data_IF_017606363648
#
_entry.id   IF_017606363648
#
_cell.length_a   1.000
_cell.length_b   1.000
_cell.length_c   1.000
_cell.angle_alpha   90.00
_cell.angle_beta   90.00
_cell.angle_gamma   90.00
#
_symmetry.space_group_name_H-M   'P 1'
#
loop_
_entity.id
_entity.type
_entity.pdbx_description
1 polymer ?
#
# COMPACT_ATOMS: atom_id res chain seq x y z
N UNK A 1 34.24 17.65 8.27
CA UNK A 1 32.70 17.58 7.57
C UNK A 1 31.86 16.07 7.05
N UNK A 2 31.69 15.20 7.88
CA UNK A 2 31.21 13.68 7.55
C UNK A 2 29.69 14.34 6.97
N UNK A 3 29.64 14.19 5.92
CA UNK A 3 28.06 13.94 5.49
C UNK A 3 26.91 13.04 5.99
N UNK A 4 26.32 13.12 7.18
CA UNK A 4 25.48 12.15 7.60
C UNK A 4 24.60 11.77 6.62
N UNK A 5 24.59 10.34 5.62
CA UNK A 5 23.84 9.98 4.96
C UNK A 5 22.39 10.62 5.34
N UNK A 6 21.64 10.76 4.98
CA UNK A 6 19.80 11.36 4.77
C UNK A 6 19.01 10.22 5.76
N UNK A 7 18.73 10.49 7.04
CA UNK A 7 18.04 9.27 7.61
C UNK A 7 16.69 8.78 6.77
N UNK A 8 15.96 8.22 7.56
CA UNK A 8 14.25 8.02 6.73
C UNK A 8 13.66 9.47 6.65
N UNK A 9 12.60 9.67 5.19
CA UNK A 9 11.95 10.70 5.14
C UNK A 9 11.70 11.26 6.35
N UNK A 10 10.87 10.90 7.75
CA UNK A 10 10.28 11.46 8.60
C UNK A 10 11.34 11.86 9.61
N UNK A 11 12.61 12.06 9.66
CA UNK A 11 13.45 12.47 10.71
C UNK A 11 13.68 13.86 9.90
N UNK A 12 13.58 13.79 8.74
CA UNK A 12 14.10 15.18 7.70
C UNK A 12 13.31 16.04 7.35
N UNK A 13 12.05 15.88 7.21
CA UNK A 13 10.53 16.26 7.20
C UNK A 13 9.41 15.61 7.88
N UNK A 14 8.34 17.03 8.10
CA UNK A 14 7.13 16.44 9.08
C UNK A 14 6.15 15.64 8.36
N UNK A 15 5.79 14.51 8.97
CA UNK A 15 4.61 14.08 8.28
C UNK A 15 3.28 14.57 7.95
N UNK A 16 3.01 15.75 8.36
CA UNK A 16 1.93 16.36 7.75
C UNK A 16 2.71 17.00 6.48
N UNK A 17 3.56 17.81 6.24
CA UNK A 17 4.31 18.33 5.11
C UNK A 17 4.75 16.98 4.03
N UNK A 18 4.90 15.76 4.34
CA UNK A 18 5.35 14.71 3.59
C UNK A 18 3.92 14.18 3.18
N UNK A 19 2.76 14.60 3.50
CA UNK A 19 1.26 13.57 3.02
C UNK A 19 0.74 14.81 1.90
N UNK A 20 1.59 15.53 1.96
CA UNK A 20 0.99 16.50 0.77
C UNK A 20 1.47 16.29 -0.44
N UNK A 21 2.19 15.40 -0.67
CA UNK A 21 3.35 14.84 -2.30
C UNK A 21 3.98 13.78 -2.33
N UNK A 22 3.64 12.68 -0.85
CA UNK A 22 4.15 11.93 -0.98
C UNK A 22 2.79 11.00 -0.51
N UNK A 23 2.71 10.05 -1.12
CA UNK A 23 1.38 8.57 -0.33
C UNK A 23 2.16 7.58 -0.28
N UNK A 24 2.27 6.23 0.94
CA UNK A 24 2.73 5.09 0.42
C UNK A 24 2.00 4.46 1.07
N UNK A 25 2.03 3.35 -0.24
CA UNK A 25 0.79 1.80 0.42
C UNK A 25 1.80 0.97 0.28
N UNK A 26 1.55 -0.32 1.14
CA UNK A 26 1.45 -1.67 1.06
C UNK A 26 1.11 -2.34 0.28
N UNK A 27 1.42 -3.26 -0.48
CA UNK A 27 0.52 -4.83 -0.97
C UNK A 27 1.30 -5.58 -0.11
N UNK A 28 0.38 -6.44 0.48
CA UNK A 28 0.71 -7.60 1.44
C UNK A 28 0.71 -8.83 0.97
N UNK A 29 1.48 -9.61 0.43
CA UNK A 29 1.38 -10.77 -0.13
C UNK A 29 1.90 -10.64 -1.71
N UNK A 30 2.28 -8.91 -2.06
CA UNK A 30 3.35 -9.24 -3.43
C UNK A 30 4.54 -9.14 -2.88
N UNK A 31 5.16 -10.39 -4.14
CA UNK A 31 6.47 -9.87 -4.34
C UNK A 31 7.13 -9.11 -4.98
N UNK A 32 8.20 -8.79 -5.42
CA UNK A 32 8.77 -7.88 -5.96
C UNK A 32 8.82 -7.96 -7.42
N UNK A 33 7.79 -7.72 -8.02
CA UNK A 33 7.25 -7.47 -9.35
C UNK A 33 6.59 -8.01 -9.65
N UNK A 34 6.82 -9.72 -10.31
CA UNK A 34 5.81 -11.13 -10.40
C UNK A 34 5.42 -11.77 -9.75
N UNK A 35 4.86 -12.87 -9.18
CA UNK A 35 4.46 -13.79 -8.29
C UNK A 35 4.13 -13.65 -6.93
N UNK A 36 4.00 -13.97 -6.08
CA UNK A 36 4.00 -14.20 -5.02
C UNK A 36 2.25 -14.18 -4.56
N UNK A 37 1.85 -14.38 -3.28
CA UNK A 37 0.06 -14.94 -3.28
C UNK A 37 -0.63 -13.90 -3.71
N UNK A 38 0.13 -12.39 -4.09
CA UNK A 38 -1.37 -11.32 -4.44
C UNK A 38 -0.41 -10.84 -5.60
N UNK A 39 -1.18 -11.14 -6.70
CA UNK A 39 -0.56 -10.62 -7.80
C UNK A 39 -1.28 -9.10 -8.57
N UNK A 40 -0.80 -8.29 -7.14
CA UNK A 40 -1.64 -6.83 -7.38
C UNK A 40 -1.70 -5.87 -8.43
N UNK A 41 -2.86 -5.13 -9.26
CA UNK A 41 -3.07 -4.65 -10.20
C UNK A 41 -3.83 -2.83 -9.67
N UNK A 42 -4.15 -2.25 -9.99
CA UNK A 42 -4.67 -1.02 -10.38
C UNK A 42 -4.09 -0.25 -11.44
N UNK A 43 -5.11 0.73 -11.79
CA UNK A 43 -4.27 2.33 -12.19
C UNK A 43 -3.58 3.19 -11.63
N UNK A 44 -2.23 2.79 -11.15
CA UNK A 44 -1.60 3.82 -10.50
C UNK A 44 -1.37 5.00 -11.49
N UNK A 45 -1.40 4.87 -12.81
CA UNK A 45 -0.74 6.23 -13.47
C UNK A 45 -1.99 7.34 -13.89
N UNK A 46 -2.92 6.71 -13.51
CA UNK A 46 -4.43 7.62 -13.55
C UNK A 46 -4.76 8.30 -12.33
N UNK A 47 -4.07 7.41 -11.18
CA UNK A 47 -4.30 7.70 -9.93
C UNK A 47 -3.82 9.49 -10.01
N UNK A 48 -1.83 8.85 -10.24
CA UNK A 48 -0.92 10.01 -9.95
C UNK A 48 -1.17 11.38 -10.58
N UNK A 49 -1.71 10.96 -12.17
CA UNK A 49 -2.23 12.07 -13.32
C UNK A 49 -3.47 13.32 -12.26
N UNK A 50 -4.45 12.25 -11.73
CA UNK A 50 -5.04 12.97 -10.87
C UNK A 50 -4.71 14.19 -9.55
N UNK A 51 -4.00 13.17 -9.15
CA UNK A 51 -3.36 14.27 -8.43
C UNK A 51 -2.61 15.08 -9.03
N UNK A 52 -1.89 15.24 -9.57
CA UNK A 52 -1.01 16.32 -10.13
C UNK A 52 -1.16 17.62 -10.86
N UNK A 53 -2.73 16.96 -11.34
CA UNK A 53 -3.24 17.72 -12.54
C UNK A 53 -4.56 18.42 -11.99
N UNK A 54 -5.00 17.51 -11.26
CA UNK A 54 -6.76 17.67 -10.46
C UNK A 54 -6.66 18.09 -9.48
N UNK A 55 -5.09 17.78 -8.77
CA UNK A 55 -5.30 18.23 -6.91
C UNK A 55 -6.01 17.01 -6.36
N UNK A 56 -6.50 15.80 -6.70
CA UNK A 56 -7.13 15.24 -6.32
C UNK A 56 -6.14 13.60 -5.60
N UNK A 57 -6.04 13.76 -4.29
CA UNK A 57 -5.35 12.96 -3.66
C UNK A 57 -5.80 11.76 -3.82
N UNK A 58 -4.66 10.75 -4.07
CA UNK A 58 -5.07 9.18 -3.56
C UNK A 58 -5.68 8.59 -2.43
N UNK A 59 -6.69 8.25 -2.36
CA UNK A 59 -7.76 7.78 -1.21
C UNK A 59 -8.49 6.82 -1.36
N UNK A 60 -8.70 5.28 -0.60
CA UNK A 60 -9.70 4.92 -1.17
C UNK A 60 -9.01 3.97 -2.16
N UNK A 61 -7.82 3.50 -2.56
CA UNK A 61 -7.76 2.64 -3.78
C UNK A 61 -7.83 1.41 -3.20
N UNK A 62 -8.66 0.49 -4.27
CA UNK A 62 -8.77 -0.67 -4.71
C UNK A 62 -7.65 -1.26 -5.60
N UNK A 63 -7.11 -2.36 -5.19
CA UNK A 63 -6.03 -3.31 -6.00
C UNK A 63 -7.04 -4.86 -6.26
N UNK A 64 -6.66 -5.19 -7.27
CA UNK A 64 -7.30 -5.92 -7.96
C UNK A 64 -6.24 -7.48 -8.14
N UNK A 65 -6.39 -8.73 -7.47
CA UNK A 65 -5.62 -10.03 -7.82
C UNK A 65 -5.78 -10.31 -9.19
N UNK A 66 -3.93 -10.79 -9.86
CA UNK A 66 -4.71 -11.09 -11.45
C UNK A 66 -3.76 -12.57 -11.47
N UNK A 67 -3.94 -13.11 -9.65
CA UNK A 67 -3.19 -14.96 -9.71
C UNK A 67 -4.56 -15.57 -10.12
N UNK A 68 -4.01 -16.47 -11.10
CA UNK A 68 -4.64 -17.18 -11.94
C UNK A 68 -5.96 -17.92 -10.92
N UNK A 69 -5.73 -18.37 -9.43
CA UNK A 69 -6.05 -18.89 -8.77
C UNK A 69 -7.20 -18.46 -8.11
N UNK A 70 -6.97 -16.59 -7.85
CA UNK A 70 -7.38 -15.84 -6.89
C UNK A 70 -7.89 -14.58 -7.96
N UNK A 71 -8.19 -14.67 -9.32
CA UNK A 71 -8.31 -13.75 -10.11
C UNK A 71 -9.63 -13.28 -9.85
N UNK A 72 -9.48 -11.54 -9.91
CA UNK A 72 -10.42 -10.51 -9.35
C UNK A 72 -11.05 -10.10 -7.89
N UNK A 73 -10.10 -11.05 -7.29
CA UNK A 73 -10.03 -10.75 -5.50
C UNK A 73 -9.40 -9.32 -5.10
N UNK A 74 -10.40 -8.23 -4.79
CA UNK A 74 -9.79 -6.96 -4.56
C UNK A 74 -9.73 -6.79 -3.05
N UNK A 75 -8.86 -5.92 -2.81
CA UNK A 75 -8.49 -5.59 -1.34
C UNK A 75 -8.22 -3.48 -1.11
N UNK A 76 -8.50 -3.33 -0.24
CA UNK A 76 -7.95 -1.97 -0.62
C UNK A 76 -6.78 -1.46 0.06
N UNK A 77 -6.25 -0.44 -0.77
CA UNK A 77 -4.98 -0.07 -0.28
C UNK A 77 -4.59 0.98 0.74
N UNK A 78 -4.24 0.69 2.13
CA UNK A 78 -4.19 1.68 2.95
C UNK A 78 -2.74 2.78 3.13
N UNK A 79 -2.78 3.95 3.06
CA UNK A 79 -2.52 4.75 3.40
C UNK A 79 -1.18 4.82 4.63
N UNK A 80 0.11 4.19 4.34
CA UNK A 80 0.74 3.98 5.90
C UNK A 80 1.08 5.35 6.68
N UNK A 81 0.65 5.45 7.94
CA UNK A 81 0.84 4.02 8.44
C UNK A 81 -0.61 3.21 9.05
N UNK A 82 -1.59 3.37 8.20
CA UNK A 82 -2.89 2.96 8.25
C UNK A 82 -2.26 1.30 7.97
N UNK A 83 -2.48 -0.16 8.43
CA UNK A 83 -2.60 -1.02 8.25
C UNK A 83 -4.02 -1.69 8.00
N UNK A 84 -4.79 -1.71 6.81
CA UNK A 84 -5.89 -3.11 7.01
C UNK A 84 -6.12 -4.33 8.13
N UNK A 85 -6.72 -3.68 8.94
CA UNK A 85 -6.63 -4.63 10.31
C UNK A 85 -7.56 -6.17 9.41
N UNK A 86 -6.59 -7.04 9.89
CA UNK A 86 -6.94 -8.76 9.78
C UNK A 86 -6.52 -9.04 8.40
N UNK A 87 -5.03 -8.53 7.50
CA UNK A 87 -4.33 -8.83 6.66
C UNK A 87 -2.90 -8.98 6.62
N UNK A 88 -2.47 -9.52 7.80
CA UNK A 88 -1.83 -10.34 8.03
C UNK A 88 -1.46 -11.53 7.09
N UNK A 89 0.13 -11.96 6.40
CA UNK A 89 0.27 -12.55 5.40
C UNK A 89 -0.36 -13.89 5.48
N UNK A 90 -1.14 -14.47 5.05
CA UNK A 90 -2.07 -15.92 5.30
C UNK A 90 -3.21 -15.75 4.61
N UNK A 91 -3.24 -16.12 3.74
CA UNK A 91 -4.43 -16.82 2.62
C UNK A 91 -5.63 -17.66 3.46
N UNK A 92 -6.42 -16.48 4.37
CA UNK A 92 -7.72 -17.81 4.90
C UNK A 92 -8.45 -16.04 5.21
N UNK A 93 -9.90 -16.16 4.89
CA UNK A 93 -10.57 -14.95 5.36
C UNK A 93 -10.37 -14.85 6.58
N UNK A 94 -11.11 -13.79 7.13
CA UNK A 94 -11.13 -13.49 8.35
C UNK A 94 -10.79 -14.76 9.70
N UNK A 95 -10.16 -14.41 10.43
CA UNK A 95 -9.27 -15.19 11.42
C UNK A 95 -9.21 -13.92 12.30
N UNK A 96 -10.14 -13.86 13.85
CA UNK A 96 -11.01 -12.95 14.49
C UNK A 96 -9.39 -13.36 15.23
N UNK A 97 -8.59 -12.39 15.87
CA UNK A 97 -7.76 -12.42 17.30
C UNK A 97 -8.13 -13.34 18.37
N UNK A 98 -9.54 -13.72 18.40
CA UNK A 98 -9.76 -14.33 19.57
C UNK A 98 -9.37 -15.77 19.32
N UNK A 99 -9.36 -16.08 18.10
CA UNK A 99 -8.91 -17.76 17.72
C UNK A 99 -7.24 -18.12 17.55
N UNK A 100 -6.35 -17.22 17.81
CA UNK A 100 -4.94 -17.14 17.77
C UNK A 100 -5.09 -17.75 19.80
N UNK A 101 -4.79 -19.29 19.62
CA UNK A 101 -4.15 -19.98 20.77
C UNK A 101 -3.16 -21.03 20.75
#
# INVERSE_FOLDING_TARGET
VALHPPGPLREVISHSFLSQFVKFFLVPGAAHGEGGQFKGSYDGLTVLDNWVTSGKEPKNLTITDLNASTYGRTRPLCEYPQSAEGFLVGDRGYVPVSKIR
#
